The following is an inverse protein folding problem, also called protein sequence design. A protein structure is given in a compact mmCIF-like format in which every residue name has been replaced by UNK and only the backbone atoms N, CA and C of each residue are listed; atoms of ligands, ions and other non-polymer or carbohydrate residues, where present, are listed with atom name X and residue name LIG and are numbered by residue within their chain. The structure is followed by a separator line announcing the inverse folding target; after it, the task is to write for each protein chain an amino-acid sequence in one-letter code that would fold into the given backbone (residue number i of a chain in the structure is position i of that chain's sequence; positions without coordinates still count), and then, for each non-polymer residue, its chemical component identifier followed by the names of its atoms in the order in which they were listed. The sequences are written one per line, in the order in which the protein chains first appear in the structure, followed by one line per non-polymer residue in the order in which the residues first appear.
data_IF_931864735406
#
_entry.id   IF_931864735406
#
_cell.length_a   1.000
_cell.length_b   1.000
_cell.length_c   1.000
_cell.angle_alpha   90.00
_cell.angle_beta   90.00
_cell.angle_gamma   90.00
#
_symmetry.space_group_name_H-M   'P 1'
#
loop_
_entity.id
_entity.type
_entity.pdbx_description
1 polymer ?
#
# COMPACT_ATOMS: atom_id res chain seq x y z
N UNK A 1 7.07 1.34 29.77
CA UNK A 1 5.50 1.45 29.90
C UNK A 1 4.44 -0.04 29.74
N UNK A 2 4.05 -0.27 30.47
CA UNK A 2 2.76 -1.82 30.71
C UNK A 2 2.48 -2.01 29.44
N UNK A 3 2.84 -3.29 29.20
CA UNK A 3 1.98 -3.67 27.87
C UNK A 3 0.71 -4.46 27.79
N UNK A 4 -0.29 -4.26 27.51
CA UNK A 4 -1.70 -5.35 27.65
C UNK A 4 -1.63 -5.97 26.43
N UNK A 5 -1.57 -7.20 26.29
CA UNK A 5 -1.94 -7.89 25.50
C UNK A 5 -2.96 -7.19 24.75
N UNK A 6 -2.90 -8.18 23.12
CA UNK A 6 -4.14 -7.29 22.50
C UNK A 6 -5.43 -8.08 22.77
N UNK A 7 -6.45 -7.30 22.73
CA UNK A 7 -7.77 -7.86 23.38
C UNK A 7 -8.40 -9.29 22.63
N UNK A 8 -8.79 -10.28 22.84
CA UNK A 8 -9.37 -11.42 22.90
C UNK A 8 -10.57 -11.37 22.00
N UNK A 9 -11.15 -11.49 21.12
CA UNK A 9 -12.17 -11.81 20.43
C UNK A 9 -12.39 -10.23 19.42
N UNK A 10 -11.19 -9.07 18.75
CA UNK A 10 -11.00 -8.00 18.10
C UNK A 10 -11.32 -8.10 16.74
N UNK A 11 -12.23 -8.02 15.83
CA UNK A 11 -12.25 -8.32 14.54
C UNK A 11 -11.33 -8.05 13.88
N UNK A 12 -10.92 -9.24 13.52
CA UNK A 12 -9.35 -9.04 11.95
C UNK A 12 -10.14 -8.76 10.52
N UNK A 13 -10.75 -7.42 10.96
CA UNK A 13 -11.33 -6.53 9.28
C UNK A 13 -11.18 -5.06 10.23
N UNK A 14 -11.18 -4.29 9.77
CA UNK A 14 -11.59 -2.83 9.39
C UNK A 14 -12.62 -2.37 9.75
N UNK A 15 -13.79 -1.66 10.86
CA UNK A 15 -15.04 -1.30 10.90
C UNK A 15 -15.38 -1.18 9.22
N UNK A 16 -16.82 -2.28 8.90
CA UNK A 16 -17.39 -1.86 7.57
C UNK A 16 -18.95 -0.89 8.08
N UNK A 17 -18.09 0.77 7.24
CA UNK A 17 -18.69 1.50 7.14
C UNK A 17 -19.47 1.95 5.58
N UNK A 18 -20.65 1.98 5.56
CA UNK A 18 -21.24 2.47 4.21
C UNK A 18 -19.75 3.54 3.77
N UNK A 19 -19.77 3.93 2.25
CA UNK A 19 -18.99 5.17 1.66
C UNK A 19 -19.73 6.34 2.40
N UNK A 20 -18.87 7.71 2.55
CA UNK A 20 -20.13 8.79 2.95
C UNK A 20 -19.82 9.58 1.80
N UNK A 21 -20.16 8.92 0.42
CA UNK A 21 -20.09 10.04 -0.68
C UNK A 21 -20.40 8.63 -2.06
N UNK A 22 -21.82 8.80 -3.14
CA UNK A 22 -21.53 8.25 -3.60
C UNK A 22 -20.38 7.83 -4.49
N UNK A 23 -20.46 6.74 -5.51
CA UNK A 23 -19.31 6.25 -6.43
C UNK A 23 -19.32 7.54 -7.67
N UNK A 24 -18.63 8.13 -7.92
CA UNK A 24 -18.10 8.89 -9.04
C UNK A 24 -18.06 8.45 -10.34
N UNK A 25 -19.53 7.77 -10.36
CA UNK A 25 -20.14 7.31 -11.97
C UNK A 25 -19.95 7.96 -12.81
N UNK A 26 -19.80 7.96 -13.77
CA UNK A 26 -20.41 8.64 -15.21
C UNK A 26 -20.23 7.64 -16.33
N UNK A 27 -20.84 7.99 -17.38
CA UNK A 27 -21.29 7.70 -18.61
C UNK A 27 -20.00 8.29 -19.24
N UNK A 28 -19.02 7.18 -20.15
CA UNK A 28 -18.55 8.20 -21.08
C UNK A 28 -18.83 7.72 -22.59
N UNK A 29 -19.66 8.37 -22.99
CA UNK A 29 -20.40 8.73 -24.15
C UNK A 29 -19.58 8.35 -25.61
N UNK A 30 -18.22 8.97 -25.46
CA UNK A 30 -17.24 8.49 -26.37
C UNK A 30 -16.70 7.45 -26.85
N UNK A 31 -16.66 6.34 -25.43
CA UNK A 31 -17.00 4.88 -25.74
C UNK A 31 -17.81 4.18 -26.07
N UNK A 32 -19.12 4.97 -25.65
CA UNK A 32 -20.46 3.96 -26.60
C UNK A 32 -20.64 4.39 -27.86
N UNK A 33 -20.55 5.61 -28.20
CA UNK A 33 -20.61 5.82 -29.43
C UNK A 33 -19.58 5.39 -30.29
N UNK A 34 -18.50 5.44 -29.84
CA UNK A 34 -17.36 4.63 -30.46
C UNK A 34 -17.70 2.81 -31.08
N UNK A 35 -18.12 2.20 -29.53
CA UNK A 35 -18.40 0.83 -29.80
C UNK A 35 -20.18 0.65 -30.89
N UNK A 36 -20.98 1.70 -30.57
CA UNK A 36 -22.26 1.40 -31.66
C UNK A 36 -21.79 1.72 -32.83
N UNK A 37 -20.52 2.49 -32.95
CA UNK A 37 -20.21 2.81 -34.12
C UNK A 37 -19.46 2.01 -35.39
N UNK A 38 -18.67 1.04 -34.63
CA UNK A 38 -17.96 0.25 -35.54
C UNK A 38 -18.52 -1.33 -35.16
N UNK A 39 -17.86 -2.16 -35.68
CA UNK A 39 -17.87 -3.49 -35.74
C UNK A 39 -16.95 -3.59 -34.45
N UNK A 40 -17.36 -5.04 -33.59
CA UNK A 40 -16.88 -5.29 -32.45
C UNK A 40 -15.27 -5.19 -32.32
N UNK A 41 -15.18 -6.21 -33.34
CA UNK A 41 -13.52 -6.54 -34.09
C UNK A 41 -12.89 -5.73 -34.25
N UNK A 42 -12.85 -4.47 -34.81
CA UNK A 42 -12.43 -3.01 -35.27
C UNK A 42 -12.64 -2.35 -33.60
N UNK A 43 -13.29 -2.34 -32.92
CA UNK A 43 -13.09 -1.64 -31.45
C UNK A 43 -12.15 -2.26 -30.45
N UNK A 44 -12.34 -3.99 -30.08
CA UNK A 44 -11.48 -4.53 -29.44
C UNK A 44 -9.76 -4.59 -30.56
N UNK A 45 -10.09 -4.44 -31.52
CA UNK A 45 -8.79 -4.03 -32.26
C UNK A 45 -7.64 -2.93 -31.74
N UNK A 46 -8.65 -1.80 -32.00
CA UNK A 46 -8.14 -0.46 -31.08
C UNK A 46 -8.28 -0.61 -29.62
N UNK A 47 -8.63 -0.90 -29.08
CA UNK A 47 -8.22 -1.25 -27.34
C UNK A 47 -7.31 -2.01 -27.25
N UNK A 48 -6.82 -2.89 -27.67
CA UNK A 48 -5.64 -3.86 -27.89
C UNK A 48 -4.58 -3.31 -27.65
N UNK A 49 -3.97 -1.91 -28.87
CA UNK A 49 -3.58 -1.35 -29.10
C UNK A 49 -3.15 -0.17 -28.22
N UNK A 50 -4.68 0.46 -27.46
CA UNK A 50 -4.23 1.65 -26.55
C UNK A 50 -4.01 0.98 -25.01
N UNK A 51 -4.77 -0.18 -24.83
CA UNK A 51 -4.65 -0.72 -23.35
C UNK A 51 -5.71 0.06 -22.70
N UNK A 52 -5.73 -0.82 -21.81
CA UNK A 52 -6.97 -0.33 -20.68
C UNK A 52 -6.60 0.05 -18.86
N UNK A 53 -7.47 0.45 -18.62
CA UNK A 53 -8.76 0.93 -18.45
C UNK A 53 -8.51 2.05 -19.45
N UNK A 54 -9.57 3.23 -20.03
CA UNK A 54 -9.46 3.67 -21.37
C UNK A 54 -9.38 5.33 -20.35
N UNK A 55 -8.76 5.93 -21.00
CA UNK A 55 -8.83 7.61 -20.54
C UNK A 55 -9.31 8.57 -21.52
N UNK A 56 -9.65 9.91 -20.37
CA UNK A 56 -10.21 10.81 -21.19
C UNK A 56 -10.47 11.95 -20.77
N UNK A 57 -11.06 13.20 -21.38
CA UNK A 57 -11.65 13.91 -20.82
C UNK A 57 -12.15 14.06 -20.02
N UNK A 58 -12.63 14.88 -19.05
CA UNK A 58 -13.67 14.90 -17.94
C UNK A 58 -14.83 15.40 -18.61
N UNK A 59 -16.00 14.83 -18.99
CA UNK A 59 -17.51 15.16 -19.60
C UNK A 59 -17.89 16.24 -18.74
N UNK A 60 -17.86 16.77 -17.91
CA UNK A 60 -18.17 18.17 -17.20
C UNK A 60 -17.07 19.19 -17.82
N UNK A 61 -16.30 18.94 -18.05
CA UNK A 61 -14.92 19.63 -18.55
C UNK A 61 -14.20 20.48 -17.60
N UNK A 62 -13.75 20.01 -16.58
CA UNK A 62 -13.00 20.59 -15.47
C UNK A 62 -11.22 19.61 -16.20
N UNK A 63 -10.28 20.69 -15.81
CA UNK A 63 -8.93 20.42 -16.83
C UNK A 63 -8.40 19.18 -15.62
N UNK A 64 -8.84 19.71 -14.33
CA UNK A 64 -8.28 18.76 -13.63
C UNK A 64 -8.72 17.38 -13.44
N UNK A 65 -9.82 16.67 -14.15
CA UNK A 65 -10.16 15.59 -14.16
C UNK A 65 -10.40 15.04 -15.74
N UNK A 66 -10.19 13.18 -15.25
CA UNK A 66 -10.52 12.23 -16.35
C UNK A 66 -11.20 11.62 -16.40
N UNK A 67 -11.83 10.99 -16.68
CA UNK A 67 -12.50 10.13 -16.89
C UNK A 67 -11.81 8.90 -17.37
N UNK A 68 -12.29 7.45 -16.41
CA UNK A 68 -11.54 6.09 -16.61
C UNK A 68 -12.84 5.39 -16.96
N UNK A 69 -12.58 4.80 -17.96
CA UNK A 69 -13.55 3.37 -18.24
C UNK A 69 -13.21 2.07 -18.35
N UNK A 70 -13.30 1.29 -17.62
CA UNK A 70 -13.05 -0.29 -17.46
C UNK A 70 -13.95 -0.52 -18.58
N UNK A 71 -13.49 -1.88 -18.98
CA UNK A 71 -14.17 -2.31 -20.31
C UNK A 71 -13.90 -4.17 -19.99
N UNK A 72 -15.05 -4.54 -20.43
CA UNK A 72 -14.93 -6.29 -20.51
C UNK A 72 -15.17 -6.65 -21.99
N UNK A 73 -14.46 -7.34 -22.74
CA UNK A 73 -15.34 -8.66 -23.57
C UNK A 73 -16.31 -9.27 -23.46
N UNK A 74 -17.21 -9.01 -23.56
CA UNK A 74 -18.40 -10.02 -23.06
C UNK A 74 -18.37 -11.24 -24.37
N UNK A 75 -18.68 -12.51 -23.88
CA UNK A 75 -19.08 -13.52 -24.54
C UNK A 75 -20.47 -13.41 -24.27
N UNK A 76 -21.24 -14.71 -25.67
CA UNK A 76 -22.36 -14.74 -25.50
C UNK A 76 -22.80 -15.70 -24.00
N UNK A 77 -22.20 -16.08 -23.14
CA UNK A 77 -22.40 -16.56 -21.65
C UNK A 77 -22.45 -15.47 -20.78
N UNK A 78 -21.91 -13.91 -20.65
CA UNK A 78 -21.87 -12.92 -20.22
C UNK A 78 -23.16 -12.83 -19.68
N UNK A 79 -23.08 -12.40 -18.31
CA UNK A 79 -24.33 -12.28 -18.10
C UNK A 79 -24.20 -10.98 -16.82
N UNK A 80 -23.25 -10.92 -16.10
CA UNK A 80 -22.63 -9.55 -15.01
C UNK A 80 -21.38 -9.39 -15.33
N UNK A 81 -20.84 -8.15 -15.34
CA UNK A 81 -19.33 -7.76 -15.04
C UNK A 81 -19.42 -7.06 -13.98
N UNK A 82 -18.95 -7.00 -13.11
CA UNK A 82 -18.55 -5.79 -11.77
C UNK A 82 -17.08 -6.10 -11.67
N UNK A 83 -16.87 -3.90 -11.45
CA UNK A 83 -15.40 -3.60 -11.47
C UNK A 83 -14.98 -3.48 -10.05
N UNK A 84 -14.17 -3.05 -9.42
CA UNK A 84 -13.97 -2.76 -8.31
C UNK A 84 -12.20 -2.28 -7.94
N UNK A 85 -12.24 -1.20 -8.50
CA UNK A 85 -11.02 -0.21 -8.63
C UNK A 85 -11.19 -0.06 -6.85
N UNK A 86 -9.62 -0.14 -6.23
CA UNK A 86 -9.39 0.12 -4.81
C UNK A 86 -9.83 1.12 -3.97
N UNK A 87 -10.63 1.06 -2.94
CA UNK A 87 -11.70 1.94 -2.78
C UNK A 87 -12.35 2.75 -3.24
N UNK A 88 -12.45 2.75 -4.51
CA UNK A 88 -13.80 2.83 -5.29
C UNK A 88 -15.19 2.61 -4.99
N UNK A 89 -14.69 1.38 -5.54
CA UNK A 89 -16.39 0.83 -5.01
C UNK A 89 -17.10 0.73 -3.84
N UNK A 90 -18.28 0.99 -3.56
CA UNK A 90 -18.59 0.24 -2.69
C UNK A 90 -19.39 -0.98 -1.85
N UNK A 91 -18.45 -2.05 -1.19
CA UNK A 91 -18.67 -3.01 -1.04
C UNK A 91 -20.10 -3.99 -0.40
N UNK A 92 -20.67 -2.54 0.22
CA UNK A 92 -22.47 -2.77 0.57
C UNK A 92 -23.23 -2.14 -0.13
N UNK A 93 -22.38 -2.08 -1.33
CA UNK A 93 -23.70 -1.73 -2.72
C UNK A 93 -22.91 -2.47 -3.80
N UNK A 94 -22.87 -3.49 -3.67
CA UNK A 94 -22.34 -4.35 -5.15
C UNK A 94 -23.02 -3.65 -6.43
N UNK A 95 -24.19 -3.77 -6.59
CA UNK A 95 -24.77 -3.47 -7.85
C UNK A 95 -24.42 -2.05 -8.68
N UNK A 96 -24.23 -0.69 -7.65
CA UNK A 96 -22.70 0.22 -8.20
C UNK A 96 -22.24 0.16 -9.02
N UNK A 97 -21.58 -0.76 -9.08
CA UNK A 97 -20.06 -1.44 -9.90
C UNK A 97 -20.61 -2.21 -10.47
N UNK A 98 -21.75 -2.83 -11.12
CA UNK A 98 -21.96 -3.39 -12.77
C UNK A 98 -21.55 -2.65 -13.66
N UNK A 99 -21.12 -3.27 -14.49
CA UNK A 99 -20.76 -2.30 -15.75
C UNK A 99 -21.88 -3.31 -16.78
N UNK A 100 -22.05 -1.95 -17.42
CA UNK A 100 -23.46 -1.80 -18.70
C UNK A 100 -22.74 -2.17 -19.70
N UNK A 101 -24.05 -3.06 -20.62
CA UNK A 101 -23.86 -3.44 -21.87
C UNK A 101 -24.18 -2.96 -22.67
N UNK A 102 -23.03 -1.75 -23.94
CA UNK A 102 -23.51 -1.40 -25.14
C UNK A 102 -24.14 -1.82 -25.85
N UNK A 103 -25.36 -1.58 -25.96
CA UNK A 103 -26.85 -2.67 -26.85
C UNK A 103 -26.31 -3.06 -28.25
N UNK A 104 -26.33 -4.27 -28.15
CA UNK A 104 -26.02 -4.56 -29.44
C UNK A 104 -24.45 -5.14 -30.04
N UNK A 105 -23.64 -4.81 -28.62
CA UNK A 105 -22.42 -5.14 -28.70
C UNK A 105 -21.96 -6.39 -28.09
N UNK A 106 -20.62 -6.52 -27.73
CA UNK A 106 -19.85 -7.43 -26.68
C UNK A 106 -19.33 -6.28 -25.75
N UNK A 107 -19.56 -5.24 -25.77
CA UNK A 107 -18.61 -4.24 -25.05
C UNK A 107 -19.52 -4.15 -23.68
N UNK A 108 -18.52 -4.51 -22.65
CA UNK A 108 -19.78 -3.69 -21.40
C UNK A 108 -18.41 -2.69 -20.74
N UNK A 109 -18.98 -2.04 -20.15
CA UNK A 109 -18.29 -0.33 -19.92
C UNK A 109 -18.47 -0.22 -18.53
N UNK A 110 -18.01 0.31 -17.39
CA UNK A 110 -18.23 1.45 -16.35
C UNK A 110 -17.21 2.33 -16.15
N UNK A 111 -17.63 3.43 -15.89
CA UNK A 111 -16.42 4.64 -15.96
C UNK A 111 -16.54 5.36 -14.70
N UNK A 112 -15.77 6.08 -14.16
CA UNK A 112 -15.70 7.03 -13.03
C UNK A 112 -14.81 8.45 -13.36
N UNK A 113 -15.49 9.15 -13.10
CA UNK A 113 -14.86 11.03 -12.74
C UNK A 113 -13.70 10.74 -11.90
N UNK A 114 -12.46 11.03 -12.02
CA UNK A 114 -11.66 10.89 -11.34
C UNK A 114 -10.58 12.26 -11.52
N UNK A 115 -9.80 12.92 -10.27
CA UNK A 115 -8.54 13.94 -10.44
C UNK A 115 -7.35 12.92 -11.24
N UNK A 116 -6.64 14.04 -12.04
CA UNK A 116 -5.46 13.40 -13.23
C UNK A 116 -4.63 13.16 -12.03
N UNK A 117 -4.57 12.88 -10.91
CA UNK A 117 -3.04 12.65 -10.07
C UNK A 117 -3.85 11.34 -9.77
N UNK A 118 -5.11 10.20 -9.83
CA UNK A 118 -5.32 9.08 -9.53
C UNK A 118 -4.44 8.14 -9.85
N UNK A 119 -4.22 6.92 -9.25
CA UNK A 119 -3.99 5.67 -9.83
C UNK A 119 -4.68 5.03 -8.47
N UNK A 120 -5.08 3.20 -9.05
CA UNK A 120 -5.05 2.38 -8.58
C UNK A 120 -4.87 1.06 -8.61
N UNK A 121 -5.44 0.13 -8.38
CA UNK A 121 -5.53 -1.06 -8.97
C UNK A 121 -7.38 -1.32 -8.65
N UNK A 122 -7.68 -2.48 -9.79
CA UNK A 122 -8.63 -2.98 -9.96
C UNK A 122 -8.36 -4.28 -10.31
N UNK A 123 -10.12 -4.81 -9.84
CA UNK A 123 -10.30 -5.99 -10.31
C UNK A 123 -11.63 -6.64 -10.45
N UNK A 124 -11.63 -7.47 -11.66
CA UNK A 124 -13.38 -7.42 -12.55
C UNK A 124 -13.65 -9.34 -12.38
N UNK A 125 -14.72 -8.82 -11.64
CA UNK A 125 -15.36 -10.10 -11.49
C UNK A 125 -16.57 -10.16 -12.58
N UNK A 126 -16.45 -11.76 -13.59
CA UNK A 126 -17.82 -12.26 -14.13
C UNK A 126 -18.26 -13.29 -14.66
N UNK A 127 -19.37 -13.32 -14.19
CA UNK A 127 -20.82 -14.12 -14.14
C UNK A 127 -20.53 -14.68 -15.37
N UNK A 128 -20.89 -15.83 -15.93
CA UNK A 128 -21.00 -16.46 -17.31
C UNK A 128 -21.75 -17.48 -16.95
N UNK A 129 -22.45 -18.07 -15.65
CA UNK A 129 -23.77 -18.27 -15.73
C UNK A 129 -25.32 -17.56 -16.05
N UNK A 130 -26.07 -17.87 -14.61
CA UNK A 130 -27.40 -16.89 -14.41
C UNK A 130 -27.24 -16.01 -13.54
N UNK A 131 -26.51 -15.16 -13.57
CA UNK A 131 -26.60 -13.80 -12.41
C UNK A 131 -27.20 -12.77 -13.81
N UNK A 132 -27.33 -11.62 -13.01
CA UNK A 132 -27.21 -10.80 -11.56
C UNK A 132 -28.68 -11.71 -10.90
N UNK A 133 -27.93 -12.25 -9.45
CA UNK A 133 -29.33 -13.22 -8.70
C UNK A 133 -29.44 -11.93 -7.36
N UNK A 134 -30.36 -11.54 -7.17
CA UNK A 134 -31.47 -11.11 -5.90
C UNK A 134 -31.19 -11.83 -4.98
N UNK A 135 -29.73 -12.03 -4.66
CA UNK A 135 -29.54 -13.26 -3.35
C UNK A 135 -28.29 -12.85 -2.78
N UNK A 136 -28.28 -12.78 -1.25
CA UNK A 136 -27.03 -12.02 -0.53
C UNK A 136 -25.96 -12.97 -0.47
N UNK A 137 -26.27 -14.31 -1.25
CA UNK A 137 -24.91 -15.36 -1.28
C UNK A 137 -24.13 -14.73 -2.18
N UNK A 138 -25.20 -13.62 -3.23
CA UNK A 138 -24.50 -13.79 -4.69
C UNK A 138 -23.20 -13.07 -4.94
N UNK A 139 -23.26 -12.07 -3.97
CA UNK A 139 -21.89 -11.03 -4.43
C UNK A 139 -20.61 -11.26 -3.84
N UNK A 140 -21.07 -12.14 -2.51
CA UNK A 140 -19.19 -13.00 -2.09
C UNK A 140 -19.09 -14.04 -3.31
N UNK A 141 -20.11 -14.42 -3.82
CA UNK A 141 -19.77 -15.32 -4.94
C UNK A 141 -19.24 -14.43 -6.17
N UNK A 142 -19.92 -13.15 -6.64
CA UNK A 142 -19.44 -13.06 -7.84
C UNK A 142 -17.76 -12.51 -7.95
N UNK A 143 -18.02 -12.22 -6.17
CA UNK A 143 -15.87 -11.32 -5.98
C UNK A 143 -15.10 -12.71 -5.65
N UNK A 144 -15.29 -13.91 -5.99
CA UNK A 144 -14.49 -14.81 -6.19
C UNK A 144 -14.47 -15.45 -7.46
N UNK A 145 -15.45 -14.95 -8.37
CA UNK A 145 -15.13 -14.96 -9.90
C UNK A 145 -14.19 -14.07 -10.86
N UNK A 146 -12.83 -13.62 -10.05
CA UNK A 146 -11.76 -12.87 -11.09
C UNK A 146 -11.34 -13.33 -12.06
N UNK A 147 -11.52 -12.64 -12.75
CA UNK A 147 -10.57 -12.34 -14.22
C UNK A 147 -9.39 -10.98 -14.11
N UNK A 148 -8.46 -11.64 -14.84
CA UNK A 148 -7.66 -10.73 -15.33
C UNK A 148 -8.14 -9.68 -16.31
N UNK A 149 -7.73 -8.29 -16.52
CA UNK A 149 -8.04 -7.46 -17.41
C UNK A 149 -7.18 -8.18 -18.76
N UNK A 150 -7.20 -8.45 -20.00
CA UNK A 150 -6.11 -9.12 -20.64
C UNK A 150 -5.64 -7.74 -21.44
N UNK A 151 -6.28 -6.68 -21.49
CA UNK A 151 -5.92 -5.32 -22.45
C UNK A 151 -5.04 -4.61 -21.34
N UNK A 152 -4.82 -5.05 -20.26
CA UNK A 152 -3.86 -4.20 -19.19
C UNK A 152 -2.54 -4.55 -18.64
N UNK A 153 -1.37 -3.89 -20.23
CA UNK A 153 -0.20 -4.28 -19.65
C UNK A 153 0.48 -4.41 -18.62
N UNK A 154 -0.32 -3.27 -17.82
CA UNK A 154 0.16 -2.68 -16.18
C UNK A 154 -0.55 -3.78 -15.21
N UNK A 155 0.43 -4.55 -14.55
CA UNK A 155 -0.39 -4.99 -12.95
C UNK A 155 0.62 -5.06 -11.96
N UNK A 156 0.38 -5.12 -10.97
CA UNK A 156 1.20 -5.15 -9.31
C UNK A 156 1.44 -6.82 -9.48
N UNK A 157 2.33 -7.03 -8.71
CA UNK A 157 2.31 -8.71 -8.22
C UNK A 157 1.44 -8.51 -7.17
N UNK A 158 0.86 -10.03 -7.07
CA UNK A 158 0.06 -10.52 -6.09
C UNK A 158 0.47 -10.41 -5.05
N UNK A 159 0.09 -10.89 -3.89
CA UNK A 159 0.33 -11.25 -2.91
C UNK A 159 0.27 -12.40 -2.22
N UNK A 160 1.23 -13.44 -1.35
CA UNK A 160 0.99 -14.82 -0.76
C UNK A 160 0.36 -15.48 -2.58
N UNK A 161 1.21 -15.69 -3.12
CA UNK A 161 1.27 -16.30 -4.47
C UNK A 161 -0.23 -16.16 -5.14
N UNK A 162 -0.62 -14.76 -4.94
CA UNK A 162 -2.33 -13.95 -5.43
C UNK A 162 -1.61 -13.80 -6.51
N UNK A 163 -2.39 -13.77 -7.84
CA UNK A 163 -2.68 -13.38 -9.26
C UNK A 163 -2.15 -11.84 -9.12
N UNK A 164 -1.79 -11.17 -10.17
CA UNK A 164 -1.57 -9.95 -10.29
C UNK A 164 -2.28 -9.29 -10.63
N UNK A 165 -2.61 -8.12 -9.98
CA UNK A 165 -3.65 -6.81 -9.98
C UNK A 165 -3.06 -6.07 -11.14
N UNK A 166 -3.94 -5.81 -12.14
CA UNK A 166 -3.92 -4.91 -12.97
C UNK A 166 -4.21 -3.36 -11.96
N UNK A 167 -3.54 -2.23 -12.74
CA UNK A 167 -3.58 -1.16 -12.03
C UNK A 167 -3.76 0.01 -13.33
N UNK A 168 -4.17 1.05 -12.77
CA UNK A 168 -4.61 2.16 -13.72
C UNK A 168 -3.63 3.41 -13.12
N UNK A 169 -3.03 4.33 -13.70
CA UNK A 169 -2.35 5.40 -13.28
C UNK A 169 -2.73 6.73 -14.53
N UNK A 170 -3.17 7.67 -13.68
CA UNK A 170 -3.57 8.97 -14.93
C UNK A 170 -2.45 9.49 -14.99
N UNK A 171 -2.78 10.35 -16.14
CA UNK A 171 -1.66 11.28 -17.04
C UNK A 171 -0.79 12.34 -15.66
N UNK A 172 -1.50 12.42 -14.59
CA UNK A 172 -0.97 13.65 -13.61
C UNK A 172 -0.68 12.54 -12.19
N UNK A 173 -0.48 10.97 -12.10
CA UNK A 173 -0.37 10.56 -10.68
C UNK A 173 1.30 10.50 -11.28
N UNK A 174 1.01 10.11 -9.74
CA UNK A 174 2.72 10.06 -9.29
C UNK A 174 3.52 9.27 -9.99
N UNK A 175 4.87 9.33 -10.87
CA UNK A 175 6.00 8.41 -11.08
C UNK A 175 6.02 7.43 -10.64
N UNK A 176 6.36 6.28 -11.53
CA UNK A 176 7.08 5.01 -11.13
C UNK A 176 8.69 4.86 -11.45
N UNK A 177 9.35 6.18 -12.01
CA UNK A 177 10.43 5.57 -12.86
C UNK A 177 11.54 5.36 -11.64
N UNK A 178 11.78 5.52 -10.24
CA UNK A 178 12.36 4.47 -9.53
C UNK A 178 12.11 3.31 -9.40
N UNK A 179 11.28 2.55 -9.92
CA UNK A 179 10.99 1.41 -9.22
C UNK A 179 11.74 0.16 -11.04
N UNK A 180 12.06 1.51 -11.58
CA UNK A 180 12.43 0.35 -13.02
C UNK A 180 13.66 0.31 -12.90
N UNK A 181 14.29 -0.66 -13.46
CA UNK A 181 15.35 -1.15 -13.36
C UNK A 181 15.95 0.27 -14.39
N UNK A 182 17.46 1.05 -14.31
CA UNK A 182 17.90 1.60 -14.98
C UNK A 182 19.21 1.61 -15.33
N UNK A 183 19.87 1.63 -16.49
CA UNK A 183 21.38 1.10 -17.28
C UNK A 183 22.69 1.85 -16.33
N UNK A 184 23.28 1.10 -15.77
CA UNK A 184 24.42 1.58 -15.19
C UNK A 184 24.29 2.18 -14.07
N UNK A 185 23.10 1.96 -12.93
CA UNK A 185 22.62 2.05 -11.50
C UNK A 185 23.82 0.97 -11.08
N UNK A 186 24.94 1.01 -10.02
CA UNK A 186 25.16 -0.16 -8.83
C UNK A 186 23.44 -0.69 -8.52
N UNK A 187 23.66 -2.47 -8.31
CA UNK A 187 22.86 -3.34 -7.93
C UNK A 187 23.84 -3.63 -6.53
N UNK A 188 22.19 -3.65 -5.19
CA UNK A 188 22.75 -3.92 -4.28
C UNK A 188 22.67 -5.34 -4.31
N UNK A 189 22.71 -6.02 -3.29
CA UNK A 189 22.20 -7.72 -3.60
C UNK A 189 21.15 -7.64 -2.14
N UNK A 190 20.54 -8.51 -2.40
CA UNK A 190 19.35 -9.56 -1.87
C UNK A 190 19.81 -10.49 -1.37
N UNK A 191 19.84 -10.73 -0.07
CA UNK A 191 19.85 -12.34 0.37
C UNK A 191 18.65 -12.86 0.92
N UNK A 192 18.47 -14.23 1.82
CA UNK A 192 17.24 -14.58 2.09
C UNK A 192 17.88 -15.57 3.05
N UNK A 193 17.11 -15.12 3.97
CA UNK A 193 17.41 -15.87 5.19
C UNK A 193 16.64 -15.94 6.22
N UNK A 194 16.76 -17.42 7.07
CA UNK A 194 15.73 -17.77 8.04
C UNK A 194 16.22 -16.96 9.54
N UNK A 195 15.39 -16.71 9.94
CA UNK A 195 15.50 -16.05 11.06
C UNK A 195 14.43 -16.44 12.25
N UNK A 196 14.91 -17.54 13.08
CA UNK A 196 14.27 -18.09 14.12
C UNK A 196 14.00 -16.72 15.74
N UNK A 197 12.75 -16.51 16.30
CA UNK A 197 12.27 -15.71 17.36
C UNK A 197 11.87 -16.68 18.59
N UNK A 198 12.48 -16.49 19.62
CA UNK A 198 12.10 -16.94 20.48
C UNK A 198 11.21 -16.42 21.17
N UNK A 199 10.85 -15.24 20.94
CA UNK A 199 9.95 -13.88 21.43
C UNK A 199 8.69 -14.73 20.51
N UNK A 200 8.81 -15.00 19.61
CA UNK A 200 7.27 -15.22 19.02
C UNK A 200 7.23 -16.80 18.60
N UNK A 201 8.11 -17.18 19.16
CA UNK A 201 8.26 -19.01 18.74
C UNK A 201 7.92 -19.75 17.69
N UNK A 202 8.45 -18.70 16.54
CA UNK A 202 8.25 -19.25 14.85
C UNK A 202 9.73 -19.05 14.50
N UNK A 203 9.60 -19.33 12.83
CA UNK A 203 11.31 -19.21 12.05
C UNK A 203 10.56 -18.58 10.87
N UNK A 204 10.91 -16.80 10.33
CA UNK A 204 10.53 -16.49 9.67
C UNK A 204 11.30 -16.11 8.19
N UNK A 205 11.30 -16.19 6.70
CA UNK A 205 12.03 -15.56 5.85
C UNK A 205 12.07 -14.19 6.03
N UNK A 206 13.07 -13.98 6.34
CA UNK A 206 13.85 -12.42 6.23
C UNK A 206 15.06 -11.91 4.86
N UNK A 207 14.46 -10.87 4.03
CA UNK A 207 14.92 -10.30 2.75
C UNK A 207 16.18 -9.96 3.36
N UNK A 208 17.28 -9.69 3.02
CA UNK A 208 18.57 -8.97 3.72
C UNK A 208 18.73 -8.32 2.63
N UNK A 209 18.89 -6.56 2.00
CA UNK A 209 19.26 -5.82 1.37
C UNK A 209 20.62 -5.15 1.69
N UNK A 210 21.59 -5.19 1.09
CA UNK A 210 23.03 -4.45 1.27
C UNK A 210 23.55 -3.33 0.29
N UNK A 211 23.66 -2.37 0.19
CA UNK A 211 23.99 -1.36 -1.10
C UNK A 211 24.59 -2.09 -1.68
N UNK A 212 25.25 -1.26 -3.45
CA UNK A 212 26.48 -1.47 -4.06
C UNK A 212 27.46 -1.28 -3.31
N UNK A 213 28.75 -1.45 -3.96
CA UNK A 213 29.83 -0.93 -3.55
C UNK A 213 30.47 -1.84 -1.92
N UNK A 214 29.52 -2.71 -1.69
CA UNK A 214 29.42 -2.58 -0.07
C UNK A 214 29.85 -1.55 1.20
N UNK A 215 30.67 -1.98 2.23
CA UNK A 215 30.31 -0.75 3.38
C UNK A 215 31.56 -0.79 3.64
N UNK A 216 31.83 0.91 3.60
CA UNK A 216 33.23 1.26 3.52
C UNK A 216 33.59 0.82 4.96
N UNK A 217 34.99 0.57 5.49
CA UNK A 217 35.67 0.29 6.62
C UNK A 217 35.37 1.45 7.85
N UNK A 218 34.65 1.23 8.38
CA UNK A 218 34.15 2.32 10.35
C UNK A 218 32.91 2.78 9.67
N UNK A 219 32.14 3.07 8.47
CA UNK A 219 31.00 3.25 8.30
C UNK A 219 30.08 2.07 9.20
N UNK A 220 28.71 2.67 9.56
CA UNK A 220 28.15 2.74 10.14
C UNK A 220 26.68 2.48 9.08
N UNK A 221 25.90 1.89 8.78
CA UNK A 221 24.62 1.95 7.45
C UNK A 221 23.23 1.72 8.91
N UNK A 222 23.16 3.20 8.12
CA UNK A 222 21.11 3.36 8.51
C UNK A 222 20.46 1.89 8.33
N UNK A 223 19.65 1.91 8.79
CA UNK A 223 18.86 0.67 8.83
C UNK A 223 17.51 0.81 8.16
N UNK A 224 17.10 0.15 7.71
CA UNK A 224 15.39 0.14 7.38
C UNK A 224 14.44 -1.33 7.26
N UNK A 225 13.92 -0.85 8.42
CA UNK A 225 12.91 -2.12 8.82
C UNK A 225 11.15 -2.33 8.31
N UNK A 226 11.57 -3.25 7.01
CA UNK A 226 10.43 -2.83 6.36
C UNK A 226 9.09 -4.21 6.75
N UNK A 227 8.41 -3.92 7.08
CA UNK A 227 6.94 -5.12 7.15
C UNK A 227 6.58 -5.16 5.57
N UNK A 228 6.26 -6.80 6.09
CA UNK A 228 5.23 -7.24 4.94
C UNK A 228 6.66 -7.40 3.63
N UNK A 229 7.91 -8.34 4.39
CA UNK A 229 9.11 -8.32 3.27
C UNK A 229 8.54 -9.14 1.89
N UNK A 230 7.58 -10.37 2.60
CA UNK A 230 7.37 -10.90 0.70
C UNK A 230 6.34 -10.02 -0.37
N UNK A 231 6.22 -9.34 0.25
CA UNK A 231 5.22 -8.37 -0.81
C UNK A 231 6.13 -6.94 -1.41
N UNK A 232 7.36 -6.86 -0.61
CA UNK A 232 8.15 -5.60 -1.27
C UNK A 232 9.16 -6.29 -1.76
N UNK A 233 9.50 -7.61 -1.61
CA UNK A 233 10.53 -8.54 -1.70
C UNK A 233 10.46 -9.83 -2.00
N UNK A 234 10.23 -10.67 -3.07
CA UNK A 234 10.94 -9.94 -4.66
C UNK A 234 9.70 -9.11 -5.53
N UNK A 235 8.28 -9.19 -4.80
CA UNK A 235 7.10 -8.78 -5.09
C UNK A 235 7.03 -7.48 -6.29
N UNK A 236 7.62 -6.64 -5.21
CA UNK A 236 7.47 -5.52 -5.77
C UNK A 236 8.89 -5.06 -6.33
N UNK A 237 9.97 -5.53 -5.94
CA UNK A 237 11.28 -5.19 -6.61
C UNK A 237 11.71 -4.05 -5.61
N UNK A 238 11.78 -3.96 -4.46
CA UNK A 238 11.87 -3.03 -3.41
C UNK A 238 13.45 -2.45 -3.43
N UNK A 239 14.73 -3.88 -3.53
CA UNK A 239 15.77 -3.35 -4.16
C UNK A 239 16.24 -2.10 -5.24
N UNK A 240 15.45 -2.37 -6.48
CA UNK A 240 15.49 -1.52 -7.69
C UNK A 240 14.75 0.06 -6.76
N UNK A 241 14.30 -0.07 -6.18
CA UNK A 241 13.92 1.35 -5.37
C UNK A 241 14.96 2.00 -4.69
N UNK A 242 16.04 1.13 -3.63
CA UNK A 242 16.84 1.55 -3.04
C UNK A 242 17.85 1.84 -3.60
N UNK A 243 18.55 1.33 -4.64
CA UNK A 243 19.45 1.09 -5.70
C UNK A 243 19.13 2.62 -6.06
N UNK A 244 18.30 3.04 -7.04
CA UNK A 244 18.04 3.72 -7.60
C UNK A 244 18.02 5.30 -7.02
N UNK A 245 17.57 4.84 -5.56
CA UNK A 245 17.60 6.55 -4.48
C UNK A 245 19.26 6.59 -3.85
N UNK A 246 19.78 5.71 -4.05
CA UNK A 246 20.94 5.80 -3.64
C UNK A 246 21.97 6.46 -4.72
N UNK A 247 21.47 5.62 -5.81
CA UNK A 247 22.58 6.35 -7.15
C UNK A 247 21.72 7.58 -7.49
N UNK A 248 20.73 7.90 -7.31
CA UNK A 248 20.79 9.55 -7.18
C UNK A 248 20.89 10.23 -6.14
N UNK A 249 21.61 9.80 -5.01
CA UNK A 249 21.62 10.76 -3.98
C UNK A 249 21.06 11.33 -3.09
N UNK A 250 19.50 10.38 -3.43
CA UNK A 250 18.48 10.98 -2.57
C UNK A 250 18.61 10.34 -1.02
N UNK A 251 18.95 8.96 -1.40
CA UNK A 251 19.51 8.54 0.47
C UNK A 251 20.74 7.80 0.51
N UNK A 252 21.43 8.26 1.80
CA UNK A 252 22.43 7.34 1.90
C UNK A 252 22.54 5.55 1.42
N UNK A 253 23.47 4.92 1.00
CA UNK A 253 23.58 3.58 1.12
C UNK A 253 23.26 3.19 2.48
N UNK A 254 21.84 1.80 2.50
CA UNK A 254 21.23 1.55 3.52
C UNK A 254 21.46 0.21 3.56
N UNK A 255 21.51 -0.67 4.77
CA UNK A 255 20.71 -1.97 4.83
C UNK A 255 19.42 -2.06 4.99
N UNK A 256 18.54 -3.06 4.22
CA UNK A 256 17.41 -3.14 4.88
C UNK A 256 16.62 -4.67 4.92
N UNK A 257 16.15 -4.70 6.04
CA UNK A 257 15.74 -6.11 6.43
C UNK A 257 13.98 -6.32 6.31
N UNK A 258 13.79 -7.12 6.05
CA UNK A 258 12.32 -7.44 5.17
C UNK A 258 11.93 -8.67 5.66
N UNK A 259 11.32 -8.23 7.22
CA UNK A 259 10.84 -9.74 7.62
C UNK A 259 9.28 -10.22 6.66
N UNK A 260 9.46 -11.55 6.30
CA UNK A 260 7.92 -12.02 6.54
C UNK A 260 6.98 -12.15 7.61
N UNK A 261 5.77 -11.64 6.82
CA UNK A 261 4.07 -11.78 7.94
C UNK A 261 3.89 -13.14 7.76
N UNK A 262 4.32 -14.32 7.31
CA UNK A 262 3.80 -15.56 6.86
C UNK A 262 2.74 -15.92 6.30
N UNK A 263 1.52 -15.20 6.45
CA UNK A 263 0.34 -15.29 6.06
C UNK A 263 -0.56 -14.12 7.22
N UNK A 264 -2.17 -14.82 6.38
CA UNK A 264 -3.11 -14.07 7.22
C UNK A 264 -3.50 -13.30 8.36
N UNK A 265 -3.62 -14.78 9.01
CA UNK A 265 -3.51 -15.03 10.18
C UNK A 265 -2.56 -14.67 11.62
N UNK A 266 -1.26 -14.91 10.80
CA UNK A 266 -0.37 -14.80 11.74
C UNK A 266 -0.07 -13.02 11.90
N UNK A 267 -0.28 -12.75 10.77
CA UNK A 267 0.09 -10.98 10.33
C UNK A 267 -0.97 -10.25 11.22
N UNK A 268 -2.20 -10.63 11.65
CA UNK A 268 -3.13 -10.47 12.06
C UNK A 268 -2.91 -10.29 13.59
N UNK A 269 -2.73 -11.47 14.11
CA UNK A 269 -1.82 -12.15 15.57
C UNK A 269 -1.19 -10.94 15.97
N UNK A 270 0.38 -10.93 14.96
CA UNK A 270 1.68 -10.55 15.71
C UNK A 270 1.74 -8.58 15.15
N UNK A 271 0.78 -8.05 13.94
CA UNK A 271 0.81 -6.73 13.97
C UNK A 271 -0.01 -6.31 13.88
N UNK A 272 -0.50 -6.18 15.31
CA UNK A 272 -1.89 -5.63 16.05
C UNK A 272 -1.12 -4.85 17.74
N UNK A 273 -0.38 -4.06 17.18
CA UNK A 273 0.37 -3.83 18.68
C UNK A 273 0.90 -4.94 20.09
N UNK A 274 1.43 -6.23 19.28
CA UNK A 274 1.86 -7.17 20.12
C UNK A 274 3.87 -6.94 20.24
N UNK A 275 3.64 -6.81 21.95
CA UNK A 275 4.97 -6.80 22.29
C UNK A 275 6.00 -7.85 21.89
N UNK A 276 5.54 -8.72 21.61
CA UNK A 276 6.46 -10.15 21.35
C UNK A 276 6.84 -9.68 19.57
N UNK A 277 6.01 -8.82 19.11
CA UNK A 277 6.57 -8.87 17.80
C UNK A 277 7.30 -7.57 17.91
N UNK A 278 7.23 -6.84 18.34
CA UNK A 278 7.89 -5.55 18.66
C UNK A 278 9.52 -5.72 19.40
N UNK A 279 9.30 -6.66 20.29
CA UNK A 279 10.65 -7.32 20.70
C UNK A 279 11.64 -7.79 19.52
N UNK A 280 10.48 -8.69 18.73
CA UNK A 280 11.61 -9.47 17.36
C UNK A 280 11.85 -8.73 16.69
N UNK A 281 11.20 -7.45 16.40
CA UNK A 281 11.90 -6.54 15.26
C UNK A 281 13.36 -5.84 16.28
N UNK A 282 13.39 -5.37 17.51
CA UNK A 282 14.18 -4.59 18.33
C UNK A 282 15.50 -5.48 18.50
N UNK A 283 14.99 -6.40 19.06
CA UNK A 283 15.85 -7.34 20.40
C UNK A 283 16.29 -8.67 19.50
N UNK A 284 15.83 -9.34 18.51
CA UNK A 284 16.27 -10.69 17.65
C UNK A 284 16.47 -10.01 16.09
N UNK A 285 15.85 -9.56 15.46
CA UNK A 285 16.07 -9.23 13.68
C UNK A 285 17.19 -8.02 13.92
N UNK A 286 17.43 -7.14 14.26
CA UNK A 286 18.62 -5.94 14.22
C UNK A 286 19.92 -6.59 14.65
N UNK A 287 20.09 -7.42 16.20
CA UNK A 287 20.87 -7.99 16.62
C UNK A 287 21.66 -9.34 15.59
N UNK A 288 20.95 -9.92 15.16
CA UNK A 288 20.61 -10.66 13.77
C UNK A 288 21.54 -10.44 13.10
N UNK A 289 21.27 -9.43 12.35
CA UNK A 289 21.98 -8.41 11.22
C UNK A 289 22.65 -7.74 11.51
N UNK A 290 22.82 -7.34 13.02
CA UNK A 290 24.38 -6.70 13.23
C UNK A 290 25.36 -7.36 13.48
N UNK A 291 25.21 -8.53 13.78
CA UNK A 291 26.68 -9.48 13.98
C UNK A 291 27.23 -9.99 12.94
N UNK A 292 26.76 -9.29 11.56
CA UNK A 292 27.89 -9.72 10.16
C UNK A 292 27.48 -8.14 9.32
N UNK A 293 27.05 -7.30 9.70
CA UNK A 293 26.76 -5.90 8.96
C UNK A 293 27.20 -4.89 9.91
N UNK A 294 27.68 -3.52 9.84
CA UNK A 294 28.03 -2.59 10.59
C UNK A 294 26.45 -1.85 11.00
N UNK A 295 25.50 -2.21 11.34
CA UNK A 295 24.40 -1.53 11.40
C UNK A 295 24.49 -0.28 12.62
N UNK A 296 23.85 0.97 12.44
CA UNK A 296 24.24 1.58 13.19
C UNK A 296 23.23 1.40 14.44
N UNK A 297 23.73 1.83 15.42
CA UNK A 297 23.45 2.29 16.70
C UNK A 297 22.59 3.34 17.07
N UNK A 298 22.35 3.83 15.72
CA UNK A 298 21.47 5.77 16.56
C UNK A 298 19.98 5.43 15.69
N UNK A 299 19.17 5.51 16.79
CA UNK A 299 17.82 5.73 16.21
C UNK A 299 17.44 6.23 15.45
N UNK A 300 17.83 7.79 15.20
CA UNK A 300 17.29 8.59 14.23
C UNK A 300 17.93 8.20 12.89
N UNK A 301 18.57 7.16 12.61
CA UNK A 301 19.01 6.30 11.77
C UNK A 301 18.97 4.92 11.06
N UNK A 302 17.68 4.74 11.92
CA UNK A 302 17.28 3.46 11.95
C UNK A 302 15.49 3.52 11.83
N UNK A 303 15.02 3.47 10.33
CA UNK A 303 13.74 3.11 10.21
C UNK A 303 12.81 2.37 10.44
N UNK A 304 11.74 2.03 10.69
CA UNK A 304 10.60 1.05 10.80
C UNK A 304 9.21 1.65 9.86
N UNK A 305 9.21 0.85 9.04
CA UNK A 305 8.17 0.82 7.93
C UNK A 305 7.36 -0.34 7.34
N UNK A 306 6.31 0.38 7.39
CA UNK A 306 5.04 -0.38 7.24
C UNK A 306 3.34 0.31 6.37
N UNK A 307 2.70 -0.74 6.12
CA UNK A 307 1.39 -0.39 5.32
C UNK A 307 0.62 -1.34 6.15
N UNK A 308 -0.83 -0.24 6.07
CA UNK A 308 -1.84 -1.06 7.00
C UNK A 308 -1.44 -1.30 8.77
N UNK A 309 -1.61 -2.61 8.81
CA UNK A 309 -1.15 -3.53 9.95
C UNK A 309 0.22 -3.09 10.15
N UNK A 310 1.27 -3.16 9.12
CA UNK A 310 2.47 -2.64 9.12
C UNK A 310 2.74 -1.37 9.84
N UNK A 311 1.87 -0.52 9.30
CA UNK A 311 2.51 1.49 9.93
C UNK A 311 1.75 1.19 11.17
N UNK A 312 0.74 0.41 11.61
CA UNK A 312 0.01 0.52 13.15
C UNK A 312 1.87 -0.31 14.00
N UNK A 313 2.07 -1.18 13.11
CA UNK A 313 3.27 -2.14 14.31
C UNK A 313 4.17 -1.18 14.00
N UNK A 314 4.52 -0.52 12.79
CA UNK A 314 6.19 0.67 12.52
C UNK A 314 6.06 1.51 13.85
N UNK A 315 4.72 2.18 13.98
CA UNK A 315 4.64 3.64 14.72
C UNK A 315 4.38 2.55 16.66
N UNK A 316 4.19 1.26 16.60
CA UNK A 316 3.72 0.91 17.76
C UNK A 316 5.39 0.57 18.06
N UNK A 317 6.52 -0.06 17.30
CA UNK A 317 7.35 -0.62 17.99
C UNK A 317 8.88 0.83 17.88
N UNK A 318 8.25 1.76 17.61
CA UNK A 318 9.25 3.22 17.41
C UNK A 318 8.75 3.62 19.29
N UNK A 319 7.23 3.61 19.49
CA UNK A 319 6.63 4.25 20.45
C UNK A 319 7.30 3.39 22.24
N UNK A 320 7.28 2.05 21.82
CA UNK A 320 7.98 1.01 22.72
C UNK A 320 9.47 0.99 22.81
N UNK A 321 10.10 0.98 21.54
CA UNK A 321 11.66 0.97 21.60
C UNK A 321 11.95 2.45 21.01
N UNK A 322 11.72 3.31 21.91
CA UNK A 322 12.79 4.62 20.90
C UNK A 322 13.96 4.81 21.04
N UNK A 323 14.71 4.08 21.71
CA UNK A 323 16.21 3.92 21.32
C UNK A 323 16.89 3.34 20.41
N UNK A 324 16.06 2.74 19.72
CA UNK A 324 16.16 1.49 18.44
C UNK A 324 15.35 1.81 17.22
N UNK A 325 14.06 2.26 17.09
CA UNK A 325 13.62 3.01 16.31
C UNK A 325 13.28 4.13 16.63
N UNK A 326 14.25 5.45 15.84
CA UNK A 326 13.89 6.60 15.91
C UNK A 326 13.17 7.65 14.64
N UNK A 327 12.89 6.88 13.65
CA UNK A 327 12.58 6.78 12.30
C UNK A 327 11.01 6.34 11.99
N UNK A 328 9.74 6.50 12.26
CA UNK A 328 8.58 5.69 11.68
C UNK A 328 7.86 6.19 10.16
N UNK A 329 7.85 5.26 8.79
CA UNK A 329 7.01 5.47 7.76
C UNK A 329 5.88 4.71 7.89
N UNK A 330 4.71 5.29 8.14
CA UNK A 330 3.44 4.54 8.53
C UNK A 330 2.02 5.03 7.10
N UNK A 331 2.04 3.72 6.21
CA UNK A 331 1.44 4.18 5.44
C UNK A 331 0.03 3.42 5.18
N UNK A 332 -0.87 4.54 5.55
CA UNK A 332 -2.35 3.47 5.63
C UNK A 332 -2.62 3.26 6.79
N UNK A 333 -2.15 3.87 7.87
CA UNK A 333 -1.60 2.71 9.16
C UNK A 333 -3.62 2.47 9.46
N UNK A 334 -3.69 1.27 10.72
CA UNK A 334 -4.69 0.79 10.59
C UNK A 334 -4.78 1.30 12.36
N UNK A 335 -4.34 2.27 12.75
CA UNK A 335 -4.39 3.18 14.05
C UNK A 335 -6.05 3.68 14.01
N UNK A 336 -7.24 2.73 13.20
CA UNK A 336 -8.81 2.44 13.94
C UNK A 336 -8.42 1.14 15.03
N UNK A 337 -7.27 0.61 14.98
CA UNK A 337 -7.26 -0.82 15.76
C UNK A 337 -7.80 -0.71 17.24
N UNK A 338 -8.15 -1.17 17.64
CA UNK A 338 -8.45 -1.03 19.60
C UNK A 338 -7.29 -2.34 20.01
N UNK A 339 -7.12 -1.70 21.64
CA UNK A 339 -6.55 -2.65 22.19
C UNK A 339 -7.38 -2.38 23.60
N UNK A 340 -8.22 -3.54 24.33
CA UNK A 340 -8.99 -3.14 24.85
C UNK A 340 -10.64 -2.48 24.45
N UNK A 341 -11.03 -2.07 25.70
CA UNK A 341 -12.33 -1.88 25.27
C UNK A 341 -12.32 -0.33 24.55
N UNK A 342 -11.17 0.24 24.26
CA UNK A 342 -10.72 1.87 23.55
C UNK A 342 -10.63 1.53 22.09
N UNK A 343 -11.20 1.98 21.13
CA UNK A 343 -10.67 2.10 19.91
C UNK A 343 -9.28 2.94 19.40
N UNK A 344 -8.92 3.11 18.28
CA UNK A 344 -7.58 4.02 18.17
C UNK A 344 -6.68 3.79 19.33
N UNK A 345 -6.40 2.74 20.09
CA UNK A 345 -5.87 3.02 21.34
C UNK A 345 -4.31 3.60 20.98
N UNK A 346 -3.38 3.04 19.90
CA UNK A 346 -2.17 3.59 19.83
C UNK A 346 -2.09 5.02 19.94
N UNK A 347 -2.79 5.90 19.34
CA UNK A 347 -3.13 7.32 19.02
C UNK A 347 -3.53 7.95 20.70
N UNK A 348 -4.17 7.36 21.36
CA UNK A 348 -4.80 7.55 23.07
C UNK A 348 -3.16 7.41 24.15
N UNK A 349 -2.61 6.13 23.97
CA UNK A 349 -1.40 6.42 24.33
C UNK A 349 -0.19 7.18 23.92
N UNK A 350 0.02 7.54 22.51
CA UNK A 350 0.95 8.71 22.04
C UNK A 350 0.75 9.76 22.97
N UNK A 351 -0.95 10.25 23.25
CA UNK A 351 -1.32 11.36 23.58
C UNK A 351 -1.02 11.41 25.14
N UNK A 352 -1.55 10.02 25.65
CA UNK A 352 -0.72 10.24 26.95
C UNK A 352 0.51 10.25 27.55
N UNK A 353 1.49 9.63 26.44
CA UNK A 353 3.04 9.58 26.96
C UNK A 353 3.99 10.83 26.68
N UNK A 354 4.81 10.91 27.35
CA UNK A 354 5.77 12.32 26.97
C UNK A 354 5.96 12.33 25.85
N UNK A 355 6.75 13.19 25.08
CA UNK A 355 7.36 13.27 23.64
C UNK A 355 8.29 12.26 23.44
N UNK A 356 8.86 11.29 22.72
CA UNK A 356 9.44 10.94 22.49
C UNK A 356 10.57 11.22 21.32
N UNK A 357 11.72 10.67 21.20
CA UNK A 357 12.96 11.54 19.94
C UNK A 357 12.33 10.31 18.75
N UNK A 358 11.70 10.59 18.28
CA UNK A 358 10.61 9.60 16.82
C UNK A 358 10.41 10.30 16.00
N UNK A 359 10.53 10.46 14.82
CA UNK A 359 9.83 11.43 13.56
C UNK A 359 9.11 10.47 12.73
N UNK A 360 8.02 10.83 12.60
CA UNK A 360 6.76 10.25 12.21
C UNK A 360 6.75 10.65 10.56
N UNK A 361 6.91 10.05 9.80
CA UNK A 361 6.42 10.06 8.30
C UNK A 361 4.32 9.45 7.99
N UNK A 362 3.63 9.74 7.67
CA UNK A 362 2.20 9.47 7.76
C UNK A 362 1.83 9.47 6.36
N UNK A 363 1.28 8.67 5.82
CA UNK A 363 0.74 8.82 4.70
C UNK A 363 -1.05 8.48 4.53
N UNK A 364 -1.53 8.68 3.80
CA UNK A 364 -2.64 7.76 3.95
C UNK A 364 -4.38 8.56 2.55
N UNK A 365 -4.87 7.66 1.94
CA UNK A 365 -5.59 7.84 1.04
C UNK A 365 -6.50 8.48 1.04
N UNK A 366 -6.66 9.06 0.10
CA UNK A 366 -8.07 10.23 0.41
C UNK A 366 -9.45 9.54 -0.07
N UNK A 367 -9.28 8.24 -0.94
CA UNK A 367 -10.86 7.24 -0.87
C UNK A 367 -10.59 6.12 0.45
N UNK A 368 -10.03 6.13 1.15
CA UNK A 368 -9.82 5.43 2.57
C UNK A 368 -10.74 6.10 3.72
N UNK A 369 -11.74 5.93 3.41
CA UNK A 369 -12.96 6.61 4.56
C UNK A 369 -13.36 5.88 5.87
N UNK A 370 -12.73 4.84 5.77
CA UNK A 370 -12.50 4.10 7.67
C UNK A 370 -10.95 4.46 7.76
N UNK A 371 -9.91 4.43 7.20
CA UNK A 371 -8.92 4.25 8.10
C UNK A 371 -7.92 5.86 7.95
N UNK A 372 -8.90 7.05 7.25
CA UNK A 372 -8.47 8.14 6.89
C UNK A 372 -8.36 9.01 8.46
N UNK A 373 -9.67 9.06 8.53
CA UNK A 373 -10.09 9.56 9.97
C UNK A 373 -8.90 9.22 11.17
N UNK A 374 -8.82 8.00 11.44
CA UNK A 374 -7.84 7.62 12.56
C UNK A 374 -6.27 7.86 12.03
N UNK A 375 -5.96 8.21 10.88
CA UNK A 375 -4.56 8.91 10.35
C UNK A 375 -4.54 9.61 10.61
N UNK A 376 -5.60 10.95 10.07
CA UNK A 376 -6.22 11.95 10.58
C UNK A 376 -5.76 12.36 12.51
N UNK A 377 -5.87 11.76 12.85
CA UNK A 377 -6.34 11.81 14.48
C UNK A 377 -5.18 11.61 15.00
N UNK A 378 -4.39 10.70 14.26
CA UNK A 378 -2.75 10.46 15.05
C UNK A 378 -2.01 11.90 14.62
N UNK A 379 -2.33 12.29 13.50
CA UNK A 379 -1.46 13.50 12.91
C UNK A 379 -1.50 14.64 13.61
N UNK A 380 -3.22 14.74 13.89
CA UNK A 380 -3.70 16.14 14.76
C UNK A 380 -3.32 16.17 16.67
N UNK A 381 -2.95 14.29 17.06
CA UNK A 381 -2.39 14.25 18.20
C UNK A 381 -1.02 14.07 18.09
N UNK A 382 0.01 13.74 17.41
CA UNK A 382 1.27 14.24 17.12
C UNK A 382 1.52 15.98 17.11
N UNK A 383 1.17 17.13 16.39
CA UNK A 383 0.86 18.29 16.72
C UNK A 383 0.64 18.80 17.66
N UNK A 384 -0.29 18.23 18.30
CA UNK A 384 -1.19 18.58 19.70
C UNK A 384 0.48 18.62 21.13
N UNK A 385 1.15 17.20 20.82
CA UNK A 385 2.32 16.83 21.20
C UNK A 385 3.73 17.60 20.97
N UNK A 386 3.84 18.16 19.90
CA UNK A 386 4.85 19.05 19.90
C UNK A 386 6.07 18.25 18.74
N UNK A 387 5.33 17.34 18.48
CA UNK A 387 6.18 16.66 17.39
C UNK A 387 5.98 17.24 15.38
N UNK A 388 6.66 18.62 15.89
CA UNK A 388 6.24 19.77 14.71
C UNK A 388 7.23 19.21 13.39
N UNK A 389 8.26 18.38 13.41
CA UNK A 389 8.84 17.46 12.23
C UNK A 389 8.19 16.37 12.10
N UNK A 390 6.48 16.06 12.43
CA UNK A 390 5.95 15.01 11.91
C UNK A 390 5.56 15.94 10.15
N UNK A 391 5.54 14.64 9.38
CA UNK A 391 5.08 14.92 8.18
C UNK A 391 3.59 14.40 7.41
N UNK A 392 2.76 14.31 7.66
CA UNK A 392 1.63 13.63 7.04
C UNK A 392 1.16 14.30 5.46
N UNK A 393 0.87 13.22 4.87
CA UNK A 393 1.06 13.59 3.22
C UNK A 393 -0.97 12.74 3.31
N UNK A 394 -1.76 13.39 2.35
CA UNK A 394 -2.55 12.55 1.78
C UNK A 394 -2.72 12.53 0.53
N UNK A 395 -2.68 11.18 -0.25
CA UNK A 395 -2.62 11.02 -1.87
C UNK A 395 -3.86 10.62 -2.29
N UNK A 396 -3.92 10.97 -3.67
CA UNK A 396 -5.25 10.81 -4.57
C UNK A 396 -5.27 9.27 -4.81
N UNK A 397 -5.62 8.39 -3.81
CA UNK A 397 -5.60 6.33 -3.79
C UNK A 397 -6.10 5.66 -2.83
N UNK A 398 -6.51 4.78 -2.79
CA UNK A 398 -6.56 4.04 -2.05
C UNK A 398 -6.13 3.22 -0.67
N UNK A 399 -6.69 2.27 -0.31
CA UNK A 399 -5.27 0.94 0.43
C UNK A 399 -5.00 0.18 -0.37
N UNK A 400 -3.59 0.91 -1.25
CA UNK A 400 -2.98 0.26 -2.44
C UNK A 400 -1.83 -0.04 -2.69
N UNK A 401 -1.07 -1.04 -2.69
CA UNK A 401 0.52 -0.96 -3.11
C UNK A 401 0.87 -0.17 -4.06
N UNK A 402 -0.06 0.42 -4.70
CA UNK A 402 0.03 0.86 -6.02
C UNK A 402 0.90 2.34 -5.87
N UNK A 403 -0.41 2.78 -4.88
CA UNK A 403 0.31 4.06 -3.60
C UNK A 403 1.48 4.12 -2.88
N UNK A 404 1.31 3.07 -1.80
CA UNK A 404 2.35 3.12 -1.11
C UNK A 404 4.03 2.95 -1.57
N UNK A 405 3.63 2.57 -3.06
CA UNK A 405 5.38 2.83 -3.57
C UNK A 405 5.75 4.01 -3.97
N UNK A 406 4.74 4.84 -3.71
CA UNK A 406 5.16 6.33 -4.01
C UNK A 406 5.35 7.06 -2.62
N UNK A 407 4.89 6.56 -1.99
CA UNK A 407 4.77 7.14 -0.32
C UNK A 407 6.09 6.55 0.36
N UNK A 408 6.23 5.33 -0.18
CA UNK A 408 7.73 4.58 0.59
C UNK A 408 9.06 5.63 -0.16
N UNK A 409 9.13 5.77 -1.10
CA UNK A 409 9.80 6.41 -1.94
C UNK A 409 10.46 7.89 -1.13
N UNK A 410 9.14 8.50 -1.19
CA UNK A 410 9.21 10.10 -0.68
C UNK A 410 9.39 9.79 0.79
N UNK A 411 9.20 8.73 1.65
CA UNK A 411 9.34 8.87 2.87
C UNK A 411 10.65 8.62 3.01
N UNK A 412 11.24 7.67 2.87
CA UNK A 412 12.32 7.30 3.00
C UNK A 412 13.16 8.79 2.59
N UNK A 413 12.88 9.20 1.55
CA UNK A 413 13.85 10.62 1.31
C UNK A 413 13.83 11.67 2.16
N UNK A 414 12.34 12.06 3.15
CA UNK A 414 12.40 12.71 4.10
C UNK A 414 12.64 12.50 5.35
N UNK A 415 13.28 11.07 5.50
CA UNK A 415 13.78 10.47 6.49
C UNK A 415 15.28 10.28 7.10
N UNK A 416 16.12 9.97 5.88
CA UNK A 416 17.41 9.46 5.27
C UNK A 416 18.26 10.82 4.88
N UNK A 417 17.44 11.46 4.07
CA UNK A 417 17.62 12.06 3.20
C UNK A 417 18.85 12.94 3.50
N UNK A 418 19.81 13.76 2.37
CA UNK A 418 20.70 15.04 3.02
C UNK A 418 19.91 16.06 3.47
N UNK A 419 20.98 16.47 4.74
CA UNK A 419 19.97 17.38 5.49
C UNK A 419 19.28 17.23 6.61
N UNK A 420 18.59 15.74 6.89
CA UNK A 420 18.10 15.49 7.72
C UNK A 420 18.35 14.97 8.90
N UNK A 421 19.92 15.07 9.40
CA UNK A 421 20.34 15.11 9.88
C UNK A 421 20.50 15.94 11.44
N UNK A 422 19.72 16.05 11.83
CA UNK A 422 19.45 17.04 13.28
C UNK A 422 20.48 17.11 14.29
N UNK A 423 21.08 18.40 14.89
CA UNK A 423 22.63 18.30 15.53
C UNK A 423 22.64 16.67 16.72
N UNK A 424 23.32 16.37 16.45
CA UNK A 424 24.23 15.40 17.60
C UNK A 424 24.16 15.92 18.52
N UNK A 425 23.19 16.13 19.21
CA UNK A 425 23.58 17.12 20.77
C UNK A 425 24.77 16.20 21.49
N UNK A 426 25.56 17.02 21.79
CA UNK A 426 26.71 17.15 22.66
C UNK A 426 26.69 17.34 24.38
#
# INVERSE_FOLDING_TARGET
MTVTAPPSGSPRHPPRMPRPSPVPRVTDERVVRRAAGMSGAEFWRAVEREGTPLTGPDPEGAADHAVVTFLWRGSPATRAVLVSPNKIADPRDPSGNLMDRVPGTDVWHWSVRMRRDWHATYTLCVDEGGGPADDAAYWPWLRTQRRSDPYNPHALAGRWDGDPTPCVALSGAPGSTEWRERPGVPRGSVSVHSVRSALLGNERRVWRYVPAGGVEPGAELPVLVLLDGEMWQPGLGVATLLDNLVADGRIPPLAALLPESLGADTRWAEMTCDPRFAGFLADELLPWAGADLPLTADPARTVVAGQSLGGLTAAYAAVTAPGRFGCVLAQSGSFWWPNGPGAQWLTERIAASPRLPVRFRLAAGEQEWVALPANRRLRDTLAAKGYDDAVYREYNGGHDYLCWRTELAEGLCDLLGPGTAGPVAG
#
